data_IF_057306438581
#
_entry.id   IF_057306438581
#
_cell.length_a   1.000
_cell.length_b   1.000
_cell.length_c   1.000
_cell.angle_alpha   90.00
_cell.angle_beta   90.00
_cell.angle_gamma   90.00
#
_symmetry.space_group_name_H-M   'P 1'
#
loop_
_entity.id
_entity.type
_entity.pdbx_description
1 polymer ?
#
# COMPACT_ATOMS: atom_id res chain seq x y z
N UNK A 1 -31.55 -35.88 1.02
CA UNK A 1 -31.64 -35.86 -0.09
C UNK A 1 -30.30 -34.14 0.24
N UNK A 2 -29.44 -34.04 -0.83
CA UNK A 2 -28.09 -33.58 0.09
C UNK A 2 -27.68 -32.75 -0.58
N UNK A 3 -26.49 -32.28 0.14
CA UNK A 3 -25.64 -30.80 0.29
C UNK A 3 -25.61 -30.69 -1.03
N UNK A 4 -25.99 -29.92 -2.20
CA UNK A 4 -25.52 -29.36 -3.63
C UNK A 4 -24.34 -28.58 -3.19
N UNK A 5 -23.09 -29.18 -3.82
CA UNK A 5 -22.06 -28.72 -4.07
C UNK A 5 -22.12 -27.12 -4.87
N UNK A 6 -20.88 -26.48 -4.57
CA UNK A 6 -20.25 -25.43 -4.82
C UNK A 6 -20.48 -24.81 -6.42
N UNK A 7 -21.83 -24.44 -6.50
CA UNK A 7 -22.23 -24.00 -7.86
C UNK A 7 -21.23 -22.31 -8.19
N UNK A 8 -19.74 -23.04 -8.63
CA UNK A 8 -18.99 -21.96 -9.10
C UNK A 8 -19.82 -21.23 -10.46
N UNK A 9 -20.54 -20.34 -10.36
CA UNK A 9 -21.47 -19.85 -11.16
C UNK A 9 -21.11 -18.51 -11.47
N UNK A 10 -20.46 -18.43 -12.29
CA UNK A 10 -20.40 -17.01 -13.10
C UNK A 10 -19.91 -15.53 -12.76
N UNK A 11 -18.73 -15.59 -12.27
CA UNK A 11 -17.93 -14.37 -11.88
C UNK A 11 -18.27 -13.18 -13.04
N UNK A 12 -19.11 -12.56 -12.73
CA UNK A 12 -19.70 -11.38 -13.99
C UNK A 12 -17.82 -10.45 -14.02
N UNK A 13 -18.11 -10.10 -15.49
CA UNK A 13 -16.82 -8.98 -15.46
C UNK A 13 -17.88 -7.80 -15.14
N UNK A 14 -16.99 -7.55 -14.45
CA UNK A 14 -17.59 -5.68 -13.24
C UNK A 14 -17.69 -6.46 -12.20
N UNK A 15 -17.05 -7.51 -11.40
CA UNK A 15 -16.89 -7.86 -9.92
C UNK A 15 -16.56 -6.99 -8.87
N UNK A 16 -15.44 -6.62 -9.43
CA UNK A 16 -14.09 -5.59 -9.23
C UNK A 16 -14.87 -4.33 -8.60
N UNK A 17 -15.71 -4.41 -9.78
CA UNK A 17 -16.28 -2.66 -9.74
C UNK A 17 -17.31 -2.67 -9.04
N UNK A 18 -18.01 -3.83 -8.25
CA UNK A 18 -19.38 -3.71 -7.36
C UNK A 18 -18.64 -3.73 -6.38
N UNK A 19 -17.36 -4.15 -6.10
CA UNK A 19 -16.59 -4.37 -4.80
C UNK A 19 -16.88 -2.69 -4.57
N UNK A 20 -16.11 -1.88 -5.26
CA UNK A 20 -15.86 -0.17 -5.25
C UNK A 20 -17.26 0.30 -4.81
N UNK A 21 -18.10 0.20 -5.21
CA UNK A 21 -19.76 0.66 -4.53
C UNK A 21 -20.25 0.38 -3.27
N UNK A 22 -20.02 -0.95 -3.02
CA UNK A 22 -20.17 -1.23 -1.09
C UNK A 22 -18.99 -0.23 -0.41
N UNK A 23 -18.03 0.39 -0.84
CA UNK A 23 -17.05 0.77 -0.14
C UNK A 23 -15.93 -0.11 -0.22
N UNK A 24 -16.04 -1.40 -0.05
CA UNK A 24 -15.20 -1.93 -0.28
C UNK A 24 -13.44 -1.78 -1.38
N UNK A 25 -13.69 -1.20 -2.33
CA UNK A 25 -13.31 -0.43 -3.43
C UNK A 25 -12.54 0.63 -3.38
N UNK A 26 -12.64 2.18 -2.53
CA UNK A 26 -11.64 2.24 -1.94
C UNK A 26 -11.20 1.87 -0.64
N UNK A 27 -11.37 1.24 -0.26
CA UNK A 27 -10.29 0.20 0.84
C UNK A 27 -9.51 -0.56 0.25
N UNK A 28 -9.53 -1.05 -1.16
CA UNK A 28 -8.15 -2.02 -1.33
C UNK A 28 -7.07 -1.18 -2.06
N UNK A 29 -7.13 -0.05 -2.37
CA UNK A 29 -6.36 0.87 -2.87
C UNK A 29 -5.58 1.47 -1.58
N UNK A 30 -6.68 2.05 -0.09
CA UNK A 30 -5.66 2.85 0.68
C UNK A 30 -5.32 1.56 1.63
N UNK A 31 -5.46 0.72 1.71
CA UNK A 31 -5.17 -0.54 2.46
C UNK A 31 -3.50 -0.83 1.21
N UNK A 32 -3.63 -1.22 0.36
CA UNK A 32 -2.71 -1.60 -0.61
C UNK A 32 -0.90 -0.54 -0.28
N UNK A 33 -1.66 0.96 -0.21
CA UNK A 33 -1.01 2.34 -0.03
C UNK A 33 -0.33 2.08 1.55
N UNK A 34 -1.46 1.53 2.46
CA UNK A 34 -1.02 1.01 4.15
C UNK A 34 0.11 0.04 4.08
N UNK A 35 0.06 -1.00 2.97
CA UNK A 35 0.28 -2.27 2.99
C UNK A 35 1.94 -1.78 2.48
N UNK A 36 1.97 -1.17 1.72
CA UNK A 36 3.49 -0.21 0.96
C UNK A 36 4.05 0.82 1.64
N UNK A 37 3.25 1.50 2.92
CA UNK A 37 4.20 2.57 3.76
C UNK A 37 4.33 1.51 4.91
N UNK A 38 3.69 0.53 5.47
CA UNK A 38 4.47 -0.47 6.20
C UNK A 38 5.55 -0.75 5.77
N UNK A 39 5.99 -1.33 4.82
CA UNK A 39 7.19 -1.91 4.15
C UNK A 39 7.80 -0.59 3.81
N UNK A 40 7.51 0.46 3.26
CA UNK A 40 8.90 1.48 3.20
C UNK A 40 8.98 2.24 4.95
N UNK A 41 8.48 1.97 5.68
CA UNK A 41 8.56 2.51 7.12
C UNK A 41 9.95 1.50 7.75
N UNK A 42 9.35 0.39 7.24
CA UNK A 42 10.62 -1.03 8.19
C UNK A 42 11.56 -0.79 7.25
N UNK A 43 11.75 -0.77 5.96
CA UNK A 43 12.68 -0.43 5.26
C UNK A 43 13.63 0.88 5.50
N UNK A 44 12.84 1.50 5.85
CA UNK A 44 13.75 3.32 6.13
C UNK A 44 14.13 3.42 7.50
N UNK A 45 14.19 2.17 8.56
CA UNK A 45 14.52 1.79 9.76
C UNK A 45 16.00 1.04 9.22
N UNK A 46 15.65 -0.13 8.72
CA UNK A 46 17.15 -0.66 8.24
C UNK A 46 18.19 -0.24 7.25
N UNK A 47 17.76 0.13 6.10
CA UNK A 47 18.37 0.05 5.24
C UNK A 47 19.16 1.78 4.89
N UNK A 48 20.45 1.21 4.00
CA UNK A 48 20.75 2.44 3.65
C UNK A 48 20.52 3.30 2.66
N UNK A 49 19.69 2.15 1.83
CA UNK A 49 19.33 2.57 0.75
C UNK A 49 18.77 4.11 0.55
N UNK A 50 19.08 4.32 -0.64
CA UNK A 50 18.50 5.75 -1.04
C UNK A 50 17.17 5.91 -1.01
N UNK A 51 16.07 7.53 -0.35
CA UNK A 51 14.79 7.42 -0.36
C UNK A 51 14.49 6.89 -2.11
N UNK A 52 14.98 7.46 -3.07
CA UNK A 52 14.70 7.49 -4.12
C UNK A 52 14.55 5.88 -4.47
N UNK A 53 15.91 4.49 -4.37
CA UNK A 53 15.95 3.48 -4.36
C UNK A 53 14.10 2.94 -4.11
N UNK A 54 13.72 2.98 -2.31
CA UNK A 54 12.86 3.14 -1.41
C UNK A 54 12.03 2.83 -2.50
N UNK A 55 11.37 4.43 -3.27
CA UNK A 55 10.66 4.82 -3.92
C UNK A 55 9.73 3.72 -4.90
N UNK A 56 11.22 3.49 -6.16
CA UNK A 56 10.85 2.45 -7.07
C UNK A 56 10.82 0.98 -6.52
N UNK A 57 11.26 0.58 -5.71
CA UNK A 57 11.17 -1.01 -4.78
C UNK A 57 9.66 -0.69 -4.07
N UNK A 58 8.81 0.28 -3.60
CA UNK A 58 7.72 -0.08 -3.19
C UNK A 58 6.71 0.37 -4.47
N UNK A 59 7.44 0.95 -5.71
CA UNK A 59 6.41 0.56 -7.00
C UNK A 59 5.98 2.28 -7.20
N UNK A 60 6.27 3.27 -6.63
CA UNK A 60 5.98 4.47 -6.99
C UNK A 60 7.44 5.05 -8.13
N UNK A 61 6.83 5.43 -9.29
CA UNK A 61 7.65 6.25 -10.33
C UNK A 61 8.53 7.14 -10.36
N UNK A 62 8.68 7.72 -8.87
CA UNK A 62 9.20 8.62 -8.19
C UNK A 62 9.44 9.09 -6.86
N UNK A 63 10.73 9.46 -6.54
CA UNK A 63 10.68 10.09 -4.93
C UNK A 63 9.48 11.03 -4.46
N UNK A 64 9.19 11.60 -5.35
CA UNK A 64 8.34 13.27 -5.00
C UNK A 64 7.31 12.24 -5.02
N UNK A 65 6.70 11.49 -5.74
CA UNK A 65 5.19 10.62 -5.93
C UNK A 65 5.28 9.85 -4.33
N UNK A 66 6.31 8.97 -4.15
CA UNK A 66 6.50 7.75 -3.29
C UNK A 66 6.39 9.56 -1.30
N UNK A 67 7.07 10.34 -1.49
CA UNK A 67 7.20 11.24 -0.55
C UNK A 67 6.15 11.95 -0.01
N UNK A 68 5.36 12.37 -1.12
CA UNK A 68 3.74 12.97 -0.70
C UNK A 68 2.93 11.85 0.14
N UNK A 69 2.78 10.72 -0.99
CA UNK A 69 1.72 9.52 -0.34
C UNK A 69 2.41 9.13 1.14
N UNK A 70 3.94 8.72 1.22
CA UNK A 70 4.42 8.80 2.62
C UNK A 70 3.95 9.56 3.91
N UNK A 71 4.11 11.23 3.36
CA UNK A 71 3.77 11.73 4.37
C UNK A 71 2.33 12.28 4.59
N UNK A 72 1.80 12.07 3.54
CA UNK A 72 0.25 11.52 3.70
C UNK A 72 0.00 10.45 4.77
N UNK A 73 0.48 9.38 4.90
CA UNK A 73 0.00 7.74 5.62
C UNK A 73 0.56 8.27 6.90
N UNK A 74 1.77 8.58 7.02
CA UNK A 74 3.05 8.60 8.36
C UNK A 74 2.99 9.93 8.90
N UNK A 75 2.97 11.18 8.44
CA UNK A 75 2.35 12.54 8.49
C UNK A 75 3.92 13.07 8.96
N UNK A 76 5.17 12.46 8.51
CA UNK A 76 6.17 13.03 8.47
C UNK A 76 6.77 12.60 6.89
N UNK A 77 7.72 13.01 6.62
CA UNK A 77 8.64 13.01 5.58
C UNK A 77 9.47 11.63 5.11
N UNK A 78 9.97 10.64 5.02
CA UNK A 78 10.68 9.51 4.52
C UNK A 78 12.51 9.91 5.12
N UNK A 79 12.43 11.18 4.91
CA UNK A 79 14.00 11.93 5.43
C UNK A 79 13.62 11.71 7.18
N UNK A 80 12.82 12.69 7.66
CA UNK A 80 12.38 12.63 8.69
C UNK A 80 12.68 12.14 9.58
N UNK A 81 11.71 10.77 8.67
CA UNK A 81 10.87 9.39 9.88
C UNK A 81 12.51 8.16 9.82
N UNK A 82 13.44 8.87 9.23
CA UNK A 82 14.49 7.95 9.35
C UNK A 82 15.41 8.88 9.86
N UNK A 83 15.70 9.69 10.19
CA UNK A 83 16.45 10.44 10.97
C UNK A 83 16.14 10.27 12.49
N UNK A 84 14.75 10.75 12.49
CA UNK A 84 14.42 10.22 13.89
C UNK A 84 14.67 8.64 14.28
N UNK A 85 14.84 7.91 13.62
CA UNK A 85 14.80 6.12 13.98
C UNK A 85 16.39 5.89 13.65
N UNK A 86 17.44 6.64 13.61
CA UNK A 86 18.56 6.12 13.91
C UNK A 86 19.33 7.12 14.77
N UNK A 87 18.32 8.07 15.34
CA UNK A 87 18.88 9.10 16.47
C UNK A 87 18.58 8.63 17.61
N UNK A 88 18.22 7.37 18.20
CA UNK A 88 17.74 6.59 18.98
C UNK A 88 18.08 5.61 19.55
#
# INVERSE_FOLDING_TARGET
MPRAHADQAARPAGWLAALNDDGIGAAPLEYLIECRMSLARDALRRSTRSISELAFATGYESESAFSTAFRRVVGSSPKQFRDAAHSG
#
